data_IF_628877504085
#
_entry.id   IF_628877504085
#
_cell.length_a   1.000
_cell.length_b   1.000
_cell.length_c   1.000
_cell.angle_alpha   90.00
_cell.angle_beta   90.00
_cell.angle_gamma   90.00
#
_symmetry.space_group_name_H-M   'P 1'
#
loop_
_entity.id
_entity.type
_entity.pdbx_description
1 polymer ?
#
# COMPACT_ATOMS: atom_id res chain seq x y z
N UNK A 1 -10.76 -23.69 -40.42
CA UNK A 1 -11.94 -23.11 -39.62
C UNK A 1 -12.14 -23.26 -38.12
N UNK A 2 -12.32 -24.87 -37.31
CA UNK A 2 -12.22 -25.57 -36.72
C UNK A 2 -11.25 -25.30 -35.55
N UNK A 3 -10.18 -25.68 -36.00
CA UNK A 3 -9.43 -24.81 -35.30
C UNK A 3 -8.55 -23.31 -34.81
N UNK A 4 -9.13 -22.72 -35.64
CA UNK A 4 -9.49 -20.86 -35.47
C UNK A 4 -10.54 -20.64 -34.32
N UNK A 5 -11.29 -21.26 -34.21
CA UNK A 5 -12.51 -21.33 -33.03
C UNK A 5 -12.31 -21.47 -31.55
N UNK A 6 -11.02 -22.84 -31.85
CA UNK A 6 -10.81 -23.67 -30.67
C UNK A 6 -9.43 -22.56 -29.99
N UNK A 7 -8.79 -22.14 -31.12
CA UNK A 7 -7.84 -21.46 -30.16
C UNK A 7 -8.51 -19.51 -29.45
N UNK A 8 -8.95 -19.26 -30.02
CA UNK A 8 -10.26 -17.92 -29.74
C UNK A 8 -10.91 -18.63 -28.25
N UNK A 9 -11.25 -19.32 -28.34
CA UNK A 9 -11.94 -19.67 -26.94
C UNK A 9 -11.13 -19.95 -25.92
N UNK A 10 -9.31 -20.47 -26.14
CA UNK A 10 -8.39 -20.49 -25.09
C UNK A 10 -8.46 -19.27 -24.45
N UNK A 11 -7.86 -18.07 -25.70
CA UNK A 11 -7.73 -16.72 -25.59
C UNK A 11 -8.40 -16.35 -24.40
N UNK A 12 -9.81 -16.72 -24.78
CA UNK A 12 -10.50 -15.88 -24.46
C UNK A 12 -10.69 -16.00 -22.28
N UNK A 13 -10.74 -17.60 -22.54
CA UNK A 13 -10.32 -18.23 -20.69
C UNK A 13 -8.96 -17.73 -20.29
N UNK A 14 -7.87 -17.69 -20.87
CA UNK A 14 -6.68 -17.13 -20.72
C UNK A 14 -7.52 -15.63 -19.50
N UNK A 15 -8.01 -14.70 -20.69
CA UNK A 15 -7.87 -13.51 -20.14
C UNK A 15 -9.06 -13.37 -19.20
N UNK A 16 -10.04 -14.20 -18.58
CA UNK A 16 -11.27 -14.20 -17.34
C UNK A 16 -10.19 -14.80 -16.40
N UNK A 17 -8.67 -15.66 -16.06
CA UNK A 17 -8.05 -16.16 -15.45
C UNK A 17 -7.81 -14.56 -14.82
N UNK A 18 -6.79 -14.29 -15.71
CA UNK A 18 -6.17 -12.97 -15.22
C UNK A 18 -6.60 -11.96 -14.41
N UNK A 19 -8.06 -11.72 -15.00
CA UNK A 19 -8.88 -11.20 -13.92
C UNK A 19 -9.26 -11.12 -12.81
N UNK A 20 -9.56 -12.88 -12.88
CA UNK A 20 -9.43 -13.25 -11.22
C UNK A 20 -8.23 -13.34 -10.46
N UNK A 21 -7.70 -12.76 -10.46
CA UNK A 21 -5.69 -13.12 -10.00
C UNK A 21 -5.81 -11.46 -9.47
N UNK A 22 -6.42 -10.53 -9.80
CA UNK A 22 -6.33 -9.28 -9.49
C UNK A 22 -7.21 -8.76 -8.52
N UNK A 23 -8.49 -9.37 -8.27
CA UNK A 23 -8.97 -9.55 -7.07
C UNK A 23 -9.02 -10.04 -6.11
N UNK A 24 -7.92 -10.86 -5.54
CA UNK A 24 -7.87 -10.95 -4.11
C UNK A 24 -7.19 -9.84 -3.65
N UNK A 25 -6.03 -9.33 -3.96
CA UNK A 25 -5.38 -8.13 -3.26
C UNK A 25 -6.69 -6.82 -2.43
N UNK A 26 -7.78 -6.75 -3.49
CA UNK A 26 -8.54 -5.93 -3.15
C UNK A 26 -9.77 -6.23 -1.74
N UNK A 27 -10.00 -8.03 -1.60
CA UNK A 27 -10.60 -8.20 -0.94
C UNK A 27 -10.00 -8.34 0.65
N UNK A 28 -8.44 -8.22 0.61
CA UNK A 28 -7.98 -8.36 1.92
C UNK A 28 -7.78 -6.86 2.41
N UNK A 29 -8.27 -5.66 1.56
CA UNK A 29 -8.18 -4.48 2.05
C UNK A 29 -9.46 -3.51 2.42
N UNK A 30 -10.77 -4.42 2.10
CA UNK A 30 -11.54 -4.18 2.65
C UNK A 30 -11.75 -3.61 4.00
N UNK A 31 -12.66 -2.68 4.46
CA UNK A 31 -13.40 -2.12 5.35
C UNK A 31 -11.77 -1.21 6.27
N UNK A 32 -10.83 -0.79 5.39
CA UNK A 32 -9.58 0.14 5.83
C UNK A 32 -9.74 1.14 5.07
N UNK A 33 -8.31 1.89 6.02
CA UNK A 33 -8.66 3.45 5.55
C UNK A 33 -7.29 3.67 4.63
N UNK A 34 -7.05 4.23 3.72
CA UNK A 34 -5.81 4.78 3.19
C UNK A 34 -4.53 5.97 4.03
N UNK A 35 -3.99 5.26 4.42
CA UNK A 35 -2.66 6.62 4.65
C UNK A 35 -1.69 6.69 3.52
N UNK A 36 -1.01 7.71 3.23
CA UNK A 36 0.19 7.70 2.22
C UNK A 36 1.32 8.47 3.04
N UNK A 37 2.67 7.95 2.58
CA UNK A 37 3.55 8.30 3.49
C UNK A 37 5.18 8.73 2.34
N UNK A 38 6.04 9.47 2.49
CA UNK A 38 7.07 9.07 1.72
C UNK A 38 8.40 8.73 2.98
N UNK A 39 8.78 7.78 2.47
CA UNK A 39 10.09 6.86 2.94
C UNK A 39 11.11 8.06 3.18
N UNK A 40 11.15 8.44 4.65
CA UNK A 40 12.17 9.74 4.62
C UNK A 40 13.96 8.67 5.63
N UNK A 41 13.69 7.91 6.65
CA UNK A 41 14.51 7.06 7.09
C UNK A 41 14.78 5.77 6.60
N UNK A 42 15.55 4.86 7.34
CA UNK A 42 16.07 3.63 6.50
C UNK A 42 15.41 2.45 7.58
N UNK A 43 14.44 3.16 8.88
CA UNK A 43 14.04 2.22 9.80
C UNK A 43 14.43 1.67 11.04
N UNK A 44 14.35 0.59 11.62
CA UNK A 44 14.90 0.03 12.86
C UNK A 44 14.42 -1.14 12.57
N UNK A 45 15.59 -2.14 12.58
CA UNK A 45 15.56 -3.71 12.64
C UNK A 45 15.15 -3.77 13.66
N UNK A 46 14.43 -4.72 14.30
CA UNK A 46 14.05 -5.31 15.30
C UNK A 46 13.64 -7.25 15.36
N UNK A 47 14.33 -7.60 15.56
CA UNK A 47 14.30 -9.32 15.38
C UNK A 47 14.69 -9.30 13.92
N UNK A 48 13.35 -10.16 13.12
CA UNK A 48 14.00 -10.31 11.90
C UNK A 48 12.84 -9.79 10.76
N UNK A 49 12.68 -8.11 11.53
CA UNK A 49 11.60 -7.10 10.45
C UNK A 49 12.30 -5.77 10.35
N UNK A 50 12.01 -5.09 9.79
CA UNK A 50 12.75 -3.62 9.83
C UNK A 50 10.98 -3.18 10.01
N UNK A 51 11.46 -2.07 10.95
CA UNK A 51 9.95 -1.39 11.19
C UNK A 51 10.34 0.00 10.99
N UNK A 52 8.93 1.09 10.45
CA UNK A 52 9.13 2.07 10.32
C UNK A 52 8.40 3.14 11.10
N UNK A 53 8.62 4.25 11.43
CA UNK A 53 7.91 4.92 12.41
C UNK A 53 8.03 6.42 11.63
N UNK A 54 6.65 6.79 10.95
CA UNK A 54 6.46 8.15 10.43
C UNK A 54 5.17 8.55 10.17
N UNK A 55 5.12 9.69 10.19
CA UNK A 55 3.92 10.70 9.73
C UNK A 55 3.55 10.34 8.70
N UNK A 56 2.12 10.26 8.53
CA UNK A 56 1.60 9.82 7.59
C UNK A 56 -0.06 10.72 7.46
N UNK A 57 -0.71 10.53 6.17
CA UNK A 57 -1.43 11.80 5.89
C UNK A 57 -2.39 10.56 5.04
N UNK A 58 -4.22 11.01 5.32
CA UNK A 58 -5.39 10.59 4.52
C UNK A 58 -5.54 11.41 3.51
N UNK A 59 -6.25 11.20 2.62
CA UNK A 59 -6.75 11.85 1.40
C UNK A 59 -7.69 13.59 1.94
N UNK A 60 -7.89 13.40 3.13
CA UNK A 60 -8.37 14.87 3.48
C UNK A 60 -6.92 15.62 4.38
N UNK A 61 -5.78 14.95 4.19
CA UNK A 61 -4.91 15.78 4.71
C UNK A 61 -4.25 15.58 6.40
N UNK A 62 -5.10 14.70 7.37
CA UNK A 62 -5.37 14.31 8.60
C UNK A 62 -3.95 13.43 9.12
N UNK A 63 -3.26 14.16 9.63
CA UNK A 63 -2.25 13.61 10.27
C UNK A 63 -1.71 11.98 10.99
N UNK A 64 -1.50 11.15 11.15
CA UNK A 64 -1.26 10.45 12.09
C UNK A 64 0.41 9.33 12.02
N UNK A 65 0.80 9.67 13.17
CA UNK A 65 2.42 8.26 13.25
C UNK A 65 1.70 7.02 12.70
N UNK A 66 2.38 6.55 12.13
CA UNK A 66 1.99 4.85 12.14
C UNK A 66 3.13 4.28 11.84
N UNK A 67 3.59 3.40 12.63
CA UNK A 67 4.43 1.89 12.94
C UNK A 67 4.38 1.23 11.76
N UNK A 68 4.57 0.90 11.08
CA UNK A 68 4.47 -0.42 10.16
C UNK A 68 5.53 -1.12 9.78
N UNK A 69 5.27 -2.83 9.67
CA UNK A 69 6.86 -3.93 9.00
C UNK A 69 6.77 -3.71 7.75
N UNK A 70 8.18 -3.79 7.05
CA UNK A 70 8.66 -4.15 5.63
C UNK A 70 8.63 -5.66 5.45
N UNK A 71 7.84 -5.97 4.49
CA UNK A 71 8.00 -7.34 3.94
C UNK A 71 9.14 -7.86 3.25
N UNK A 72 10.02 -6.74 2.78
CA UNK A 72 11.37 -7.12 2.48
C UNK A 72 12.18 -7.75 3.97
N UNK A 73 13.14 -7.95 3.37
CA UNK A 73 14.37 -8.46 4.20
C UNK A 73 14.64 -7.72 4.85
N UNK A 74 14.96 -8.21 6.75
CA UNK A 74 15.44 -7.11 7.07
C UNK A 74 16.66 -6.17 6.72
N UNK A 75 17.54 -6.79 5.89
CA UNK A 75 18.89 -6.14 5.70
C UNK A 75 18.73 -4.88 4.31
N UNK A 76 17.24 -5.23 3.64
CA UNK A 76 16.84 -4.64 2.62
C UNK A 76 15.87 -3.26 2.52
N UNK A 77 16.43 -2.13 3.27
CA UNK A 77 15.00 -0.62 3.34
C UNK A 77 14.43 -0.68 2.40
N UNK A 78 13.18 0.04 2.23
CA UNK A 78 12.56 0.65 1.49
C UNK A 78 13.62 1.87 0.74
N UNK A 79 12.97 2.11 -0.70
CA UNK A 79 13.83 2.65 -1.44
C UNK A 79 13.37 4.47 -0.71
N UNK A 80 14.26 4.80 -0.46
CA UNK A 80 14.42 6.10 -0.08
C UNK A 80 13.41 7.48 -0.64
N UNK A 81 12.49 7.83 -0.20
CA UNK A 81 12.21 8.91 -1.32
C UNK A 81 10.50 8.19 -1.22
N UNK A 82 10.57 6.76 -1.79
CA UNK A 82 9.57 6.04 -2.05
C UNK A 82 8.07 6.96 -1.03
N UNK A 83 6.64 6.85 -2.34
CA UNK A 83 6.23 6.80 -1.28
C UNK A 83 5.05 5.56 -1.72
N UNK A 84 4.45 5.13 -0.43
CA UNK A 84 4.08 4.34 0.20
C UNK A 84 2.28 4.37 0.36
N UNK A 85 1.34 3.92 0.16
CA UNK A 85 0.09 3.53 0.59
C UNK A 85 -0.28 2.35 1.84
N UNK A 86 -0.34 2.76 3.02
CA UNK A 86 -1.07 2.16 3.65
C UNK A 86 -2.57 1.89 3.81
N UNK A 87 -2.58 0.68 3.91
CA UNK A 87 -4.46 0.58 4.32
C UNK A 87 -3.86 -0.67 5.96
N UNK A 88 -5.03 0.93 6.29
CA UNK A 88 -5.44 0.21 8.05
C UNK A 88 -6.62 0.04 8.16
N UNK A 89 -6.35 -0.71 9.46
CA UNK A 89 -7.93 -0.67 10.03
C UNK A 89 -8.66 0.54 10.05
N UNK A 90 -9.82 0.80 10.30
CA UNK A 90 -10.25 1.78 10.63
C UNK A 90 -10.42 2.17 12.34
N UNK A 91 -9.98 3.63 12.78
CA UNK A 91 -9.26 3.51 13.93
C UNK A 91 -10.36 4.47 14.85
N UNK A 92 -11.07 4.78 15.50
CA UNK A 92 -11.66 5.78 16.34
C UNK A 92 -10.72 6.84 15.96
N UNK A 93 -11.46 8.49 15.66
CA UNK A 93 -10.60 9.60 15.20
C UNK A 93 -9.88 10.34 16.11
N UNK A 94 -9.91 9.59 17.46
CA UNK A 94 -8.80 10.40 18.82
C UNK A 94 -7.32 9.28 18.31
N UNK A 95 -7.39 8.34 17.72
CA UNK A 95 -6.29 7.76 17.21
C UNK A 95 -5.51 8.73 16.47
N UNK A 96 -4.16 8.98 17.06
CA UNK A 96 -3.21 9.68 16.34
C UNK A 96 -1.97 9.19 16.32
N UNK A 97 -1.97 8.07 17.44
CA UNK A 97 -0.71 6.96 16.63
C UNK A 97 -1.34 5.28 16.50
N UNK A 98 -0.60 4.99 15.07
CA UNK A 98 -1.38 3.49 14.77
C UNK A 98 0.21 2.35 15.05
N UNK A 99 -0.31 1.82 15.34
CA UNK A 99 0.84 0.41 15.84
C UNK A 99 0.64 -0.99 14.30
N UNK A 100 2.18 -1.25 14.37
CA UNK A 100 2.00 -2.62 13.11
C UNK A 100 0.69 -3.35 13.13
N UNK A 101 0.29 -3.87 13.85
CA UNK A 101 -0.82 -4.77 14.05
C UNK A 101 -1.81 -4.30 13.55
N UNK A 102 -2.30 -3.11 13.21
CA UNK A 102 -3.54 -2.27 12.38
C UNK A 102 -2.98 -2.01 10.87
N UNK A 103 -1.45 -2.21 10.79
CA UNK A 103 -1.37 -1.95 9.09
C UNK A 103 -1.61 -3.14 8.69
N UNK A 104 -2.98 -3.72 7.64
CA UNK A 104 -3.15 -4.79 7.13
C UNK A 104 -2.21 -5.16 5.89
N UNK A 105 -1.59 -3.92 4.74
CA UNK A 105 -1.28 -3.87 3.87
C UNK A 105 -0.60 -2.84 3.76
N UNK A 106 0.57 -2.51 2.48
CA UNK A 106 1.37 -1.56 2.05
C UNK A 106 1.54 -1.96 0.69
N UNK A 107 1.40 -0.78 -0.23
CA UNK A 107 2.42 -0.58 -1.26
C UNK A 107 2.99 0.53 -1.75
N UNK A 108 4.00 0.31 -2.63
CA UNK A 108 4.49 1.69 -3.35
C UNK A 108 3.49 1.90 -4.34
N UNK A 109 3.50 3.32 -4.70
CA UNK A 109 2.69 4.57 -5.43
C UNK A 109 3.29 4.78 -6.09
N UNK A 110 3.23 5.72 -7.38
CA UNK A 110 3.82 6.91 -7.52
C UNK A 110 3.03 8.07 -7.40
N UNK A 111 4.03 9.04 -7.81
CA UNK A 111 4.00 10.85 -7.11
C UNK A 111 2.06 11.08 -7.78
N UNK A 112 1.99 10.51 -8.85
CA UNK A 112 0.58 11.04 -9.65
C UNK A 112 -0.47 10.34 -8.89
N UNK A 113 -0.31 9.31 -7.86
CA UNK A 113 -1.28 8.64 -7.36
C UNK A 113 -1.56 9.11 -6.21
N UNK A 114 -0.79 10.14 -5.55
CA UNK A 114 -1.20 10.95 -3.99
C UNK A 114 -2.86 12.00 -4.15
N UNK A 115 -2.95 12.04 -2.88
CA UNK A 115 -4.34 12.75 -3.29
C UNK A 115 -3.82 14.18 -3.18
N UNK A 116 -4.63 15.65 -3.76
CA UNK A 116 -3.87 16.31 -3.50
C UNK A 116 -3.71 17.12 -2.29
N UNK A 117 -4.46 16.60 -0.99
CA UNK A 117 -4.19 16.66 0.26
C UNK A 117 -2.64 16.47 0.95
N UNK A 118 -2.57 15.32 0.27
CA UNK A 118 -1.60 14.21 0.99
C UNK A 118 -0.22 14.89 0.12
N UNK A 119 -0.20 15.25 -1.20
CA UNK A 119 0.83 16.27 -1.73
C UNK A 119 1.28 17.41 -1.15
N UNK A 120 0.56 18.27 -1.15
CA UNK A 120 0.30 19.50 0.19
C UNK A 120 1.20 19.35 1.22
N UNK A 121 0.93 18.38 1.51
CA UNK A 121 1.21 17.87 3.43
C UNK A 121 2.69 17.22 3.08
N UNK A 122 3.04 16.88 2.25
CA UNK A 122 4.34 16.39 1.83
C UNK A 122 5.55 17.18 0.98
N UNK A 123 4.93 18.40 0.50
CA UNK A 123 5.46 19.67 0.12
C UNK A 123 5.66 19.25 -1.37
N UNK A 124 5.01 18.03 -2.07
CA UNK A 124 5.38 17.57 -3.51
C UNK A 124 4.45 18.37 -4.57
N UNK A 125 5.23 19.22 -5.53
CA UNK A 125 4.61 19.99 -6.28
C UNK A 125 4.43 18.75 -7.58
#
# INVERSE_FOLDING_TARGET
MKKSLVIFILFVLFSSFAIGCERSPTINRMGTEQYYVQITNKGEVQGNQRFYTLSTYNKDGVEKTVTFGSVKPKDTPLKENAFIRLYIDQQDNNNTEINHKEVKSYEEVQKDDLPSKVKEKLHIK
#
